data_IF_475995481361
#
_entry.id   IF_475995481361
#
_cell.length_a   1.000
_cell.length_b   1.000
_cell.length_c   1.000
_cell.angle_alpha   90.00
_cell.angle_beta   90.00
_cell.angle_gamma   90.00
#
_symmetry.space_group_name_H-M   'P 1'
#
loop_
_entity.id
_entity.type
_entity.pdbx_description
1 polymer ?
#
# COMPACT_ATOMS: atom_id res chain seq x y z
N UNK A 1 -16.86 -32.32 67.20
CA UNK A 1 -15.82 -32.21 65.77
C UNK A 1 -16.24 -33.11 64.65
N UNK A 2 -17.19 -33.24 64.11
CA UNK A 2 -16.88 -33.84 62.47
C UNK A 2 -17.05 -32.95 61.39
N UNK A 3 -16.03 -32.85 60.70
CA UNK A 3 -16.17 -31.61 59.52
C UNK A 3 -16.64 -31.88 58.52
N UNK A 4 -17.21 -30.76 58.21
CA UNK A 4 -17.87 -30.38 56.64
C UNK A 4 -16.88 -30.49 55.47
N UNK A 5 -16.91 -31.56 54.53
CA UNK A 5 -16.24 -31.54 53.84
C UNK A 5 -16.88 -30.69 52.55
N UNK A 6 -16.22 -29.64 52.64
CA UNK A 6 -17.12 -28.86 50.65
C UNK A 6 -16.67 -29.10 49.70
N UNK A 7 -17.25 -29.76 48.96
CA UNK A 7 -16.57 -30.01 47.26
C UNK A 7 -16.54 -28.37 46.94
N UNK A 8 -14.89 -28.16 46.29
CA UNK A 8 -15.05 -27.00 45.62
C UNK A 8 -15.26 -27.45 43.99
N UNK A 9 -16.09 -26.40 43.51
CA UNK A 9 -16.39 -26.54 41.81
C UNK A 9 -15.14 -26.05 41.69
N UNK A 10 -14.20 -26.08 40.84
CA UNK A 10 -13.91 -25.75 39.71
C UNK A 10 -14.18 -24.84 38.77
N UNK A 11 -15.02 -24.33 38.50
CA UNK A 11 -15.38 -23.32 37.47
C UNK A 11 -14.11 -22.89 36.65
N UNK A 12 -13.80 -23.69 35.51
CA UNK A 12 -12.95 -23.64 34.40
C UNK A 12 -14.05 -22.33 33.63
N UNK A 13 -13.52 -21.22 33.61
CA UNK A 13 -13.80 -19.78 33.15
C UNK A 13 -12.81 -20.36 31.66
N UNK A 14 -13.64 -21.15 30.37
CA UNK A 14 -13.10 -21.02 29.25
C UNK A 14 -13.35 -19.70 29.02
N UNK A 15 -12.04 -19.04 28.74
CA UNK A 15 -12.03 -17.89 27.99
C UNK A 15 -12.74 -17.54 26.38
N UNK A 16 -13.61 -16.53 26.57
CA UNK A 16 -14.34 -16.55 25.03
C UNK A 16 -13.39 -15.52 24.30
N UNK A 17 -13.72 -16.12 23.09
CA UNK A 17 -12.39 -15.49 22.17
C UNK A 17 -12.89 -14.34 22.05
N UNK A 18 -11.93 -13.60 22.39
CA UNK A 18 -11.72 -11.82 21.91
C UNK A 18 -12.03 -12.07 20.68
N UNK A 19 -13.38 -10.84 20.06
CA UNK A 19 -13.83 -10.83 19.03
C UNK A 19 -13.38 -9.48 18.78
N UNK A 20 -12.35 -9.60 17.65
CA UNK A 20 -11.25 -8.24 17.45
C UNK A 20 -12.44 -7.34 16.78
N UNK A 21 -11.69 -5.98 17.13
CA UNK A 21 -12.87 -4.43 16.97
C UNK A 21 -12.75 -4.09 15.54
N UNK A 22 -13.51 -3.78 15.04
CA UNK A 22 -13.42 -3.14 13.84
C UNK A 22 -12.69 -2.00 13.86
N UNK A 23 -11.74 -1.29 13.46
CA UNK A 23 -11.48 -0.10 12.71
C UNK A 23 -11.35 0.19 11.63
N UNK A 24 -11.26 1.55 11.77
CA UNK A 24 -10.96 2.55 10.55
C UNK A 24 -10.17 2.21 9.82
N UNK A 25 -9.69 3.09 8.49
CA UNK A 25 -8.55 3.29 7.78
C UNK A 25 -8.15 4.81 8.38
N UNK A 26 -9.10 5.71 8.51
CA UNK A 26 -8.74 6.76 8.61
C UNK A 26 -8.14 6.86 10.32
N UNK A 27 -8.50 6.29 11.14
CA UNK A 27 -8.12 6.56 12.85
C UNK A 27 -7.13 5.99 12.99
N UNK A 28 -6.18 4.53 11.88
CA UNK A 28 -5.41 3.87 11.95
C UNK A 28 -4.04 4.92 11.61
N UNK A 29 -4.30 5.90 10.68
CA UNK A 29 -3.53 6.65 9.72
C UNK A 29 -3.28 7.78 10.39
N UNK A 30 -4.17 8.02 12.13
CA UNK A 30 -3.59 9.19 12.28
C UNK A 30 -2.66 9.45 13.16
N UNK A 31 -2.11 10.81 12.79
CA UNK A 31 -0.74 11.48 13.21
C UNK A 31 -0.64 12.91 13.77
N UNK A 32 0.25 12.98 14.43
CA UNK A 32 0.40 14.38 14.90
C UNK A 32 1.13 15.27 14.04
N UNK A 33 1.44 16.67 14.41
CA UNK A 33 2.29 17.75 13.66
C UNK A 33 3.39 17.10 13.51
N UNK A 34 4.15 16.08 13.88
CA UNK A 34 5.76 15.59 13.42
C UNK A 34 5.57 14.13 12.56
N UNK A 35 3.79 14.18 12.06
CA UNK A 35 4.23 13.17 11.12
C UNK A 35 3.79 11.64 12.05
N UNK A 36 3.98 11.81 13.45
CA UNK A 36 4.17 10.66 14.36
C UNK A 36 2.60 9.72 14.18
N UNK A 37 2.50 8.61 14.68
CA UNK A 37 1.35 7.94 14.72
C UNK A 37 0.54 8.37 16.12
N UNK A 38 -0.40 8.90 15.56
CA UNK A 38 -1.42 9.18 17.11
C UNK A 38 -2.44 7.73 17.50
N UNK A 39 -2.62 6.94 16.78
CA UNK A 39 -3.39 5.93 16.87
C UNK A 39 -3.20 5.06 18.37
N UNK A 40 -4.82 4.96 18.85
CA UNK A 40 -4.54 4.53 20.01
C UNK A 40 -5.61 3.12 20.17
N UNK A 41 -5.90 2.46 19.24
CA UNK A 41 -6.49 1.49 19.51
C UNK A 41 -5.42 0.29 19.86
N UNK A 42 -6.33 -1.43 20.45
CA UNK A 42 -5.28 -2.11 20.61
C UNK A 42 -5.72 -3.20 19.59
N UNK A 43 -4.74 -4.25 19.57
CA UNK A 43 -4.99 -5.56 18.75
C UNK A 43 -5.66 -6.80 19.81
N UNK A 44 -6.10 -7.35 18.95
CA UNK A 44 -6.47 -7.65 17.33
C UNK A 44 -7.89 -6.49 17.10
N UNK A 45 -7.43 -6.21 15.90
CA UNK A 45 -8.41 -5.32 15.28
C UNK A 45 -8.80 -5.84 13.75
N UNK A 46 -9.94 -5.66 12.87
CA UNK A 46 -10.47 -5.97 11.36
C UNK A 46 -10.00 -4.53 11.31
N UNK A 47 -9.64 -4.51 9.70
CA UNK A 47 -10.03 -3.81 8.77
C UNK A 47 -10.97 -3.88 7.39
N UNK A 48 -11.42 -3.21 6.81
CA UNK A 48 -12.30 -3.79 5.88
C UNK A 48 -12.05 -3.19 4.94
N UNK A 49 -11.83 -3.33 3.68
CA UNK A 49 -11.44 -2.54 2.12
C UNK A 49 -11.31 -3.37 0.98
N UNK A 50 -11.09 -2.49 -0.22
CA UNK A 50 -10.45 -3.19 -1.90
C UNK A 50 -8.97 -3.10 -1.84
N UNK A 51 -8.68 -4.79 -1.96
CA UNK A 51 -7.44 -4.37 -2.64
C UNK A 51 -7.02 -3.73 -4.00
N UNK A 52 -5.84 -3.14 -3.64
CA UNK A 52 -5.58 -1.89 -4.62
C UNK A 52 -4.60 -2.25 -5.79
N UNK A 53 -3.67 -3.34 -5.57
CA UNK A 53 -2.75 -3.84 -6.27
C UNK A 53 -2.40 -5.60 -5.99
N UNK A 54 -1.65 -5.66 -6.91
CA UNK A 54 -1.16 -7.14 -7.07
C UNK A 54 0.19 -6.31 -6.24
N UNK A 55 0.16 -7.69 -5.32
CA UNK A 55 1.66 -7.84 -4.49
C UNK A 55 2.92 -7.70 -4.93
N UNK A 56 2.96 -8.83 -6.27
CA UNK A 56 4.14 -8.89 -7.54
C UNK A 56 4.43 -7.68 -8.27
N UNK A 57 2.91 -6.65 -8.48
CA UNK A 57 3.51 -5.70 -9.25
C UNK A 57 3.95 -4.38 -8.29
N UNK A 58 4.62 -4.95 -6.84
CA UNK A 58 4.99 -3.67 -6.47
C UNK A 58 6.43 -3.86 -5.55
N UNK A 59 6.39 -5.62 -5.10
CA UNK A 59 8.11 -5.71 -4.01
C UNK A 59 7.77 -7.28 -5.14
N UNK A 60 9.17 -7.84 -4.91
CA UNK A 60 9.66 -9.25 -5.61
C UNK A 60 9.70 -10.12 -4.25
N UNK A 61 8.81 -10.81 -3.79
CA UNK A 61 8.91 -12.09 -3.01
C UNK A 61 9.55 -13.18 -3.16
N UNK A 62 9.89 -13.25 -4.07
CA UNK A 62 10.97 -14.13 -4.54
C UNK A 62 11.91 -14.74 -2.81
N UNK A 63 12.13 -16.29 -2.86
CA UNK A 63 12.58 -16.46 -1.59
C UNK A 63 14.08 -16.01 -1.46
N UNK A 64 14.90 -15.24 -0.98
CA UNK A 64 16.54 -14.71 -0.72
C UNK A 64 16.34 -14.81 0.29
N UNK A 65 17.18 -16.39 1.41
CA UNK A 65 17.06 -16.02 2.81
C UNK A 65 19.14 -15.58 2.64
N UNK A 66 18.98 -14.42 3.46
CA UNK A 66 20.18 -13.89 3.63
C UNK A 66 20.88 -13.79 5.33
N UNK A 67 21.69 -14.63 5.86
CA UNK A 67 21.76 -14.19 7.15
C UNK A 67 22.64 -13.02 7.48
N UNK A 68 22.73 -12.57 8.87
CA UNK A 68 23.47 -11.91 9.07
C UNK A 68 24.98 -11.55 8.99
N UNK A 69 24.78 -13.08 9.45
CA UNK A 69 26.67 -13.59 9.41
C UNK A 69 27.72 -11.98 9.75
N UNK A 70 27.81 -11.61 10.98
CA UNK A 70 28.46 -10.84 11.48
C UNK A 70 28.65 -9.66 11.03
N UNK A 71 27.17 -8.81 10.38
CA UNK A 71 27.10 -7.89 9.92
C UNK A 71 26.90 -7.81 8.22
N UNK A 72 27.59 -9.11 7.38
CA UNK A 72 27.34 -8.65 6.29
C UNK A 72 26.07 -8.92 5.27
N UNK A 73 25.30 -9.33 6.18
CA UNK A 73 24.32 -9.43 5.41
C UNK A 73 23.29 -7.64 5.92
N UNK A 74 23.80 -7.17 6.94
CA UNK A 74 23.24 -5.65 7.20
C UNK A 74 22.18 -5.08 6.11
N UNK A 75 21.56 -4.81 6.25
CA UNK A 75 20.51 -4.21 5.10
C UNK A 75 19.95 -4.31 4.18
N UNK A 76 20.50 -6.44 3.82
CA UNK A 76 20.01 -7.02 2.94
C UNK A 76 18.69 -7.66 2.94
N UNK A 77 17.25 -7.31 2.00
CA UNK A 77 16.16 -7.88 2.17
C UNK A 77 16.56 -9.14 1.39
N UNK A 78 15.37 -9.91 2.01
CA UNK A 78 14.77 -11.61 0.61
C UNK A 78 13.83 -10.93 0.05
N UNK A 79 12.90 -12.15 -0.07
CA UNK A 79 11.64 -11.57 -0.44
C UNK A 79 11.00 -10.91 -0.06
N UNK A 80 10.75 -9.29 -0.57
CA UNK A 80 9.71 -8.84 0.47
C UNK A 80 7.90 -8.95 -0.16
N UNK A 81 7.22 -8.24 0.47
CA UNK A 81 5.73 -8.37 -0.17
C UNK A 81 4.49 -7.50 0.49
N UNK A 82 4.12 -7.16 -0.16
CA UNK A 82 3.24 -5.52 0.10
C UNK A 82 1.67 -5.55 -0.81
N UNK A 83 0.53 -4.70 0.18
CA UNK A 83 -0.46 -5.14 0.05
C UNK A 83 -1.42 -4.02 0.01
N UNK A 84 -2.11 -3.00 -0.78
CA UNK A 84 -2.63 -1.98 0.11
C UNK A 84 -4.11 -2.66 0.11
N UNK A 85 -4.87 -2.20 1.12
CA UNK A 85 -6.16 -1.61 0.95
C UNK A 85 -7.03 -1.08 1.28
N UNK A 86 -8.11 -0.13 0.82
CA UNK A 86 -8.64 1.18 0.99
C UNK A 86 -10.11 0.63 1.40
N UNK A 87 -10.12 1.86 2.11
CA UNK A 87 -11.49 1.79 2.72
C UNK A 87 -12.74 1.80 1.62
N UNK A 88 -14.13 0.80 1.58
CA UNK A 88 -14.88 1.30 1.03
C UNK A 88 -16.18 1.55 1.48
N UNK A 89 -16.25 1.29 2.91
CA UNK A 89 -16.90 1.59 3.85
C UNK A 89 -17.51 3.34 4.09
N UNK A 90 -18.81 3.86 4.13
CA UNK A 90 -18.95 4.99 3.93
C UNK A 90 -18.95 5.87 4.94
N UNK A 91 -17.83 6.54 5.20
CA UNK A 91 -17.79 7.36 6.78
C UNK A 91 -16.02 6.89 6.98
N UNK A 92 -15.23 6.03 6.06
CA UNK A 92 -13.77 5.61 6.25
C UNK A 92 -13.24 6.28 5.68
N UNK A 93 -12.28 6.81 4.85
CA UNK A 93 -11.49 7.63 4.13
C UNK A 93 -9.77 6.86 4.31
N UNK A 94 -9.16 6.42 3.05
CA UNK A 94 -7.55 6.33 3.49
C UNK A 94 -7.53 4.95 3.13
N UNK A 95 -6.22 4.20 3.46
CA UNK A 95 -5.74 2.50 2.87
C UNK A 95 -4.42 2.05 3.61
N UNK A 96 -4.47 1.33 3.91
CA UNK A 96 -3.88 0.70 4.82
C UNK A 96 -2.92 -0.33 3.64
N UNK A 97 -1.57 -0.32 4.16
CA UNK A 97 -0.39 -1.57 3.47
C UNK A 97 -0.43 -2.21 4.56
N UNK A 98 -0.40 -3.26 3.87
CA UNK A 98 0.14 -5.06 4.53
C UNK A 98 1.25 -5.44 3.82
N UNK A 99 2.52 -5.36 4.80
CA UNK A 99 3.87 -5.58 4.20
C UNK A 99 4.31 -6.50 5.57
N UNK A 100 5.25 -7.55 4.51
CA UNK A 100 6.10 -8.38 4.93
C UNK A 100 7.64 -8.29 4.43
N UNK A 101 8.57 -8.95 5.07
CA UNK A 101 9.80 -9.25 5.02
C UNK A 101 10.58 -10.52 5.33
N UNK A 102 11.24 -10.91 3.83
CA UNK A 102 11.87 -12.42 4.42
C UNK A 102 12.80 -12.17 5.77
N UNK A 103 13.64 -11.17 5.74
CA UNK A 103 15.17 -11.28 6.53
C UNK A 103 15.28 -9.99 7.38
N UNK A 104 14.12 -9.99 8.45
CA UNK A 104 14.02 -9.14 9.49
C UNK A 104 15.57 -9.34 10.44
N UNK A 105 15.70 -10.18 10.38
CA UNK A 105 17.08 -10.29 10.90
C UNK A 105 18.33 -9.47 10.30
N UNK A 106 18.12 -8.70 9.43
CA UNK A 106 19.34 -7.85 8.85
C UNK A 106 19.05 -6.39 8.91
N UNK A 107 17.81 -6.23 9.74
CA UNK A 107 17.46 -4.69 10.56
C UNK A 107 18.89 -4.12 10.98
N UNK A 108 18.77 -2.71 10.79
CA UNK A 108 20.25 -2.01 11.41
C UNK A 108 19.69 -2.42 13.40
N UNK A 109 18.97 -2.80 13.47
CA UNK A 109 18.43 -2.91 15.52
C UNK A 109 18.22 -4.49 15.53
N UNK A 110 18.01 -5.21 14.35
CA UNK A 110 17.93 -6.81 14.82
C UNK A 110 19.19 -7.71 15.21
N UNK A 111 19.95 -7.54 14.25
CA UNK A 111 21.23 -8.30 13.85
C UNK A 111 21.26 -9.44 14.20
N UNK A 112 19.91 -10.08 13.46
CA UNK A 112 19.85 -11.99 13.96
C UNK A 112 19.56 -12.77 12.63
N UNK A 113 20.20 -13.34 12.46
CA UNK A 113 19.51 -14.47 11.40
C UNK A 113 18.33 -15.01 11.95
N UNK A 114 18.10 -15.03 13.33
CA UNK A 114 17.05 -16.44 13.37
C UNK A 114 15.42 -15.75 13.63
N UNK A 115 15.42 -14.46 13.18
CA UNK A 115 14.33 -13.83 13.11
C UNK A 115 13.77 -13.42 11.22
N UNK A 116 14.84 -13.85 10.53
CA UNK A 116 14.39 -14.08 9.24
C UNK A 116 13.85 -15.36 8.48
N UNK A 117 13.05 -15.45 7.79
CA UNK A 117 12.37 -16.56 7.55
C UNK A 117 13.23 -17.46 6.57
N UNK A 118 13.65 -18.50 6.66
CA UNK A 118 14.20 -19.84 5.62
C UNK A 118 13.41 -19.47 4.51
N UNK A 119 14.07 -19.82 3.14
CA UNK A 119 13.11 -19.86 1.92
C UNK A 119 11.44 -20.91 2.08
N UNK A 120 11.93 -21.87 2.27
CA UNK A 120 10.79 -22.78 2.19
C UNK A 120 9.78 -21.89 3.45
N UNK A 121 9.98 -21.62 4.52
CA UNK A 121 8.91 -20.57 5.52
C UNK A 121 8.37 -19.67 5.18
N UNK A 122 9.56 -18.81 4.53
CA UNK A 122 8.93 -17.80 3.35
C UNK A 122 7.79 -17.77 2.10
N UNK A 123 8.25 -19.35 1.30
CA UNK A 123 6.91 -19.47 0.41
C UNK A 123 5.71 -20.16 1.50
N UNK A 124 5.90 -20.54 2.43
CA UNK A 124 4.63 -21.10 3.45
C UNK A 124 3.54 -19.55 3.17
N UNK A 125 4.61 -18.58 3.99
CA UNK A 125 3.67 -17.41 4.41
C UNK A 125 3.45 -16.86 3.09
N UNK A 126 3.59 -16.90 1.73
CA UNK A 126 3.62 -16.20 0.41
C UNK A 126 2.29 -17.26 0.49
N UNK A 127 2.28 -18.08 0.65
CA UNK A 127 1.32 -19.09 0.35
C UNK A 127 0.10 -18.49 1.19
N UNK A 128 0.10 -18.59 2.68
CA UNK A 128 -1.04 -17.93 3.90
C UNK A 128 -1.84 -16.36 3.30
N UNK A 129 -0.58 -15.45 2.67
CA UNK A 129 -1.16 -14.24 2.44
C UNK A 129 -1.65 -14.19 1.06
N UNK A 130 -1.43 -15.10 -0.08
CA UNK A 130 -1.46 -14.93 -1.41
C UNK A 130 -2.99 -15.95 -1.93
N UNK A 131 -3.46 -16.26 -0.51
CA UNK A 131 -4.89 -17.36 -1.20
C UNK A 131 -5.61 -17.16 0.44
N UNK A 132 -6.53 -17.08 0.12
CA UNK A 132 -8.06 -17.18 0.75
C UNK A 132 -8.04 -18.68 1.68
N UNK A 133 -7.69 -19.08 2.55
CA UNK A 133 -7.41 -20.07 3.45
C UNK A 133 -9.45 -21.19 2.82
N UNK A 134 -10.35 -20.55 2.97
CA UNK A 134 -11.61 -21.50 3.28
C UNK A 134 -11.86 -21.92 1.61
N UNK A 135 -11.54 -20.61 0.25
CA UNK A 135 -11.73 -20.70 -0.85
C UNK A 135 -10.64 -21.42 -1.98
N UNK A 136 -9.29 -21.00 -1.44
CA UNK A 136 -8.34 -21.22 -2.06
C UNK A 136 -8.40 -20.18 -3.16
N UNK A 137 -8.98 -19.34 -3.19
CA UNK A 137 -8.90 -18.30 -3.98
C UNK A 137 -7.53 -16.93 -4.10
N UNK A 138 -6.88 -17.36 -5.06
CA UNK A 138 -5.85 -15.96 -5.25
C UNK A 138 -6.38 -14.44 -4.72
N UNK A 139 -6.02 -14.10 -3.79
CA UNK A 139 -5.85 -12.16 -3.44
C UNK A 139 -5.78 -11.82 -5.20
N UNK A 140 -6.53 -11.01 -5.34
CA UNK A 140 -6.20 -10.15 -6.67
C UNK A 140 -7.12 -8.37 -6.53
N UNK A 141 -6.02 -7.53 -6.93
CA UNK A 141 -6.76 -6.62 -7.01
C UNK A 141 -8.30 -6.39 -7.67
N UNK A 142 -9.01 -5.74 -6.68
CA UNK A 142 -10.01 -5.22 -6.61
C UNK A 142 -11.08 -6.74 -5.93
N UNK A 143 -10.38 -7.14 -5.61
CA UNK A 143 -11.23 -8.26 -4.66
C UNK A 143 -11.30 -7.47 -3.10
N UNK A 144 -12.37 -7.48 -2.28
CA UNK A 144 -12.76 -6.98 -1.28
C UNK A 144 -12.48 -8.22 -0.29
N UNK A 145 -12.31 -7.40 0.96
CA UNK A 145 -11.31 -8.43 2.17
C UNK A 145 -11.20 -7.87 3.37
N UNK A 146 -11.57 -8.58 4.23
CA UNK A 146 -11.16 -8.32 5.68
C UNK A 146 -9.58 -8.59 6.45
N UNK A 147 -9.28 -7.99 7.13
CA UNK A 147 -7.40 -8.43 7.54
C UNK A 147 -7.93 -8.21 8.92
N UNK A 148 -7.45 -9.37 9.30
CA UNK A 148 -7.15 -9.45 10.65
C UNK A 148 -5.95 -9.27 11.55
N UNK A 149 -5.79 -7.99 11.65
CA UNK A 149 -4.46 -7.36 12.30
C UNK A 149 -3.82 -7.61 13.95
N UNK A 150 -3.03 -9.09 14.28
CA UNK A 150 -2.38 -9.29 15.18
C UNK A 150 -1.42 -7.90 15.55
N UNK A 151 -0.49 -6.85 14.87
CA UNK A 151 0.32 -6.21 15.14
C UNK A 151 0.31 -5.03 14.07
N UNK A 152 0.74 -4.05 14.44
CA UNK A 152 0.58 -2.91 13.30
C UNK A 152 2.02 -1.94 13.42
N UNK A 153 2.52 -1.42 12.96
CA UNK A 153 3.98 -0.72 13.30
C UNK A 153 3.80 0.99 12.18
N UNK A 154 3.82 1.66 13.03
CA UNK A 154 4.33 2.65 12.25
C UNK A 154 5.96 2.92 11.89
N UNK A 155 5.77 3.38 10.70
CA UNK A 155 7.70 3.93 10.35
C UNK A 155 7.48 4.66 9.16
N UNK A 156 8.25 5.98 9.47
CA UNK A 156 7.79 6.91 8.85
C UNK A 156 7.01 7.61 7.92
N UNK A 157 5.40 7.74 9.10
CA UNK A 157 4.55 8.51 8.23
C UNK A 157 3.04 7.82 7.97
N UNK A 158 3.45 6.13 8.13
CA UNK A 158 2.57 5.49 7.49
C UNK A 158 2.22 4.51 8.87
N UNK A 159 1.33 4.14 9.10
CA UNK A 159 0.82 2.78 9.98
C UNK A 159 0.43 1.26 9.14
N UNK A 160 1.13 0.91 9.42
CA UNK A 160 1.25 -0.56 8.40
C UNK A 160 1.03 -1.72 9.18
N UNK A 161 0.34 -2.36 8.86
CA UNK A 161 -0.15 -3.59 9.40
C UNK A 161 1.27 -5.03 9.04
N UNK A 162 1.94 -5.17 10.28
CA UNK A 162 2.89 -6.15 9.98
C UNK A 162 3.08 -6.78 10.49
N UNK A 163 4.09 -8.06 10.79
CA UNK A 163 4.32 -9.28 11.69
C UNK A 163 5.45 -7.99 13.27
N UNK A 164 5.83 -7.22 13.14
CA UNK A 164 6.21 -6.61 13.93
C UNK A 164 7.81 -7.30 14.25
N UNK A 165 8.56 -7.18 12.29
CA UNK A 165 9.57 -8.09 12.63
C UNK A 165 9.88 -9.50 13.29
N UNK A 166 8.74 -9.65 13.46
CA UNK A 166 8.54 -11.18 14.03
C UNK A 166 8.13 -12.13 13.41
N UNK A 167 8.35 -13.29 13.66
CA UNK A 167 8.11 -14.69 13.28
C UNK A 167 7.12 -16.06 13.67
N UNK A 168 6.88 -14.75 14.90
CA UNK A 168 5.89 -15.65 15.91
C UNK A 168 4.51 -15.76 15.25
N UNK A 169 4.12 -16.73 14.94
CA UNK A 169 2.68 -17.05 14.58
C UNK A 169 1.67 -16.11 14.97
N UNK A 170 1.52 -15.96 16.65
CA UNK A 170 0.89 -14.98 17.09
C UNK A 170 0.69 -13.40 17.02
N UNK A 171 1.95 -13.08 15.80
CA UNK A 171 1.86 -11.52 15.14
C UNK A 171 1.54 -11.94 13.76
N UNK A 172 0.68 -12.79 13.45
CA UNK A 172 0.42 -13.10 11.52
C UNK A 172 -1.04 -12.52 11.82
N UNK A 173 -1.11 -11.80 10.82
CA UNK A 173 -2.32 -11.00 10.66
C UNK A 173 -3.23 -11.97 9.12
N UNK A 174 -4.24 -11.68 9.28
CA UNK A 174 -4.77 -12.65 8.33
C UNK A 174 -5.67 -11.64 7.34
N UNK A 175 -5.38 -12.04 6.01
CA UNK A 175 -6.55 -11.91 5.04
C UNK A 175 -7.84 -12.67 4.46
N UNK A 176 -8.79 -12.19 4.68
CA UNK A 176 -10.72 -13.12 4.43
C UNK A 176 -11.16 -12.78 3.25
N UNK A 177 -11.14 -13.07 2.31
CA UNK A 177 -11.96 -12.93 1.04
C UNK A 177 -13.69 -12.83 1.44
N UNK A 178 -14.39 -11.45 1.27
CA UNK A 178 -15.62 -11.13 1.30
C UNK A 178 -15.97 -11.14 -0.06
N UNK A 179 -15.87 -10.95 -1.28
CA UNK A 179 -15.78 -10.75 -2.64
C UNK A 179 -14.82 -10.91 -3.77
N UNK A 180 -14.99 -11.68 -4.74
CA UNK A 180 -13.87 -11.89 -5.18
C UNK A 180 -14.33 -10.72 -6.64
N UNK A 181 -12.98 -10.32 -6.92
CA UNK A 181 -13.31 -9.03 -8.26
C UNK A 181 -14.76 -8.19 -8.26
N UNK A 182 -14.82 -7.50 -7.33
CA UNK A 182 -15.65 -6.65 -6.56
C UNK A 182 -15.09 -4.76 -7.72
N UNK A 183 -14.34 -5.15 -7.80
CA UNK A 183 -13.67 -4.03 -8.59
C UNK A 183 -12.92 -3.09 -7.74
N UNK A 184 -12.14 -2.39 -8.78
CA UNK A 184 -11.42 -1.11 -8.18
C UNK A 184 -12.80 -0.25 -7.13
N UNK A 185 -12.17 0.85 -6.28
CA UNK A 185 -13.00 2.08 -6.39
C UNK A 185 -12.89 2.80 -7.21
N UNK A 186 -14.15 3.75 -8.20
CA UNK A 186 -13.66 4.83 -8.83
C UNK A 186 -12.26 5.34 -8.02
N UNK A 187 -11.34 5.68 -9.29
CA UNK A 187 -10.61 7.07 -8.74
C UNK A 187 -10.72 8.54 -8.46
N UNK A 188 -10.21 8.95 -7.44
CA UNK A 188 -10.46 10.25 -7.19
C UNK A 188 -9.84 10.89 -8.32
N UNK A 189 -10.12 12.01 -9.07
CA UNK A 189 -9.66 12.77 -10.03
C UNK A 189 -9.01 13.81 -8.97
N UNK A 190 -7.56 14.44 -9.25
CA UNK A 190 -7.21 15.15 -8.27
C UNK A 190 -6.28 15.70 -9.59
N UNK A 191 -5.55 16.73 -9.01
CA UNK A 191 -4.35 17.56 -9.65
C UNK A 191 -3.42 17.81 -8.71
N UNK A 192 -2.01 17.86 -8.70
CA UNK A 192 -0.83 18.03 -8.23
C UNK A 192 -1.09 19.24 -6.86
N UNK A 193 -1.30 20.22 -7.09
CA UNK A 193 -2.23 21.24 -6.03
C UNK A 193 -3.40 20.84 -4.62
N UNK A 194 -4.17 19.26 -5.20
CA UNK A 194 -4.66 19.36 -4.12
C UNK A 194 -4.06 18.60 -3.03
N UNK A 195 -2.53 17.70 -3.71
CA UNK A 195 -1.59 16.98 -2.43
C UNK A 195 -0.87 17.95 -1.53
N UNK A 196 -1.05 19.47 -2.13
CA UNK A 196 -0.45 20.67 -0.95
C UNK A 196 -1.22 20.94 -0.10
N UNK A 197 -0.65 20.89 0.82
CA UNK A 197 -1.33 21.06 2.46
C UNK A 197 -2.16 22.85 2.04
N UNK A 198 -3.26 23.07 2.80
CA UNK A 198 -3.54 24.85 2.94
C UNK A 198 -2.48 25.52 3.52
N UNK A 199 -1.86 26.03 3.06
CA UNK A 199 -0.81 27.20 3.53
C UNK A 199 -1.56 28.29 4.25
N UNK A 200 -2.54 28.14 4.31
CA UNK A 200 -3.53 29.02 5.73
C UNK A 200 -4.03 28.12 6.76
N UNK A 201 -3.87 27.03 6.54
CA UNK A 201 -3.93 25.93 7.60
C UNK A 201 -3.41 25.74 9.02
N UNK A 202 -3.82 25.57 10.18
CA UNK A 202 -2.81 25.85 11.49
C UNK A 202 -1.92 24.60 11.41
N UNK A 203 -0.35 24.97 11.66
CA UNK A 203 0.40 23.65 11.36
C UNK A 203 1.23 23.54 9.98
N UNK A 204 0.87 24.62 8.97
CA UNK A 204 1.58 24.12 7.93
C UNK A 204 3.30 24.57 7.78
N UNK A 205 3.84 23.94 7.19
CA UNK A 205 5.13 24.14 7.61
C UNK A 205 5.75 24.22 5.96
N UNK A 206 6.11 25.18 5.44
CA UNK A 206 7.12 25.41 3.88
C UNK A 206 7.84 24.18 3.81
N UNK A 207 8.18 23.56 4.27
CA UNK A 207 9.64 22.85 3.95
C UNK A 207 8.50 21.44 3.95
N UNK A 208 7.52 20.87 4.32
CA UNK A 208 7.05 19.75 4.17
C UNK A 208 5.34 20.11 3.35
N UNK A 209 5.10 21.22 2.10
CA UNK A 209 4.24 21.64 1.89
C UNK A 209 3.26 20.50 1.18
N UNK A 210 3.48 19.35 1.77
CA UNK A 210 2.40 17.79 1.10
C UNK A 210 1.83 17.58 2.66
N UNK A 211 2.54 18.07 3.90
CA UNK A 211 1.79 17.30 4.91
C UNK A 211 0.83 18.48 6.06
N UNK A 212 -0.27 17.72 6.36
CA UNK A 212 -1.68 18.12 6.85
C UNK A 212 -1.79 17.78 8.30
N UNK A 213 -1.41 17.67 9.51
CA UNK A 213 -1.54 17.03 10.52
C UNK A 213 -3.42 16.76 10.68
N UNK A 214 -3.72 17.13 10.04
CA UNK A 214 -5.21 17.25 10.55
C UNK A 214 -5.90 16.49 8.97
N UNK A 215 -4.86 15.99 8.12
CA UNK A 215 -5.36 15.35 7.09
C UNK A 215 -6.49 15.55 6.10
N UNK A 216 -7.21 16.94 6.36
CA UNK A 216 -8.46 17.61 5.81
C UNK A 216 -7.94 18.11 4.50
N UNK A 217 -6.60 18.08 4.45
CA UNK A 217 -5.90 18.67 3.09
C UNK A 217 -4.63 18.25 2.57
N UNK A 218 -3.49 18.40 1.73
CA UNK A 218 -2.58 17.58 1.82
C UNK A 218 -2.59 16.55 1.25
N UNK A 219 -1.30 15.26 0.71
CA UNK A 219 -1.12 14.36 0.36
C UNK A 219 -1.61 13.39 1.43
N UNK A 220 -1.43 13.61 2.70
CA UNK A 220 -2.12 13.07 4.20
C UNK A 220 -3.74 12.33 3.80
N UNK A 221 -4.24 13.62 3.10
CA UNK A 221 -5.26 13.50 3.35
C UNK A 221 -5.84 12.10 1.52
N UNK A 222 -5.07 11.60 1.24
CA UNK A 222 -4.63 11.32 0.09
C UNK A 222 -4.33 9.61 0.20
N UNK A 223 -3.95 9.60 1.51
CA UNK A 223 -2.63 8.43 1.66
C UNK A 223 -3.50 6.65 1.54
N UNK A 224 -2.94 5.92 0.60
CA UNK A 224 -3.50 4.80 0.58
C UNK A 224 -4.75 4.99 -0.43
N UNK A 225 -5.10 5.95 -1.28
CA UNK A 225 -6.14 5.98 -1.93
C UNK A 225 -5.83 5.68 -3.16
N UNK A 226 -6.23 5.35 -4.15
CA UNK A 226 -6.34 5.15 -5.16
C UNK A 226 -7.05 6.41 -5.92
N UNK A 227 -6.10 7.22 -6.90
CA UNK A 227 -6.14 8.05 -7.76
C UNK A 227 -6.37 8.76 -9.22
N UNK A 228 -6.63 9.43 -9.43
CA UNK A 228 -6.06 9.67 -11.24
C UNK A 228 -6.16 11.29 -10.84
N UNK A 229 -4.27 10.99 -10.92
CA UNK A 229 -3.41 12.50 -11.25
C UNK A 229 -3.35 13.02 -12.79
N UNK A 230 -4.43 14.02 -13.04
CA UNK A 230 -4.20 14.57 -14.23
C UNK A 230 -2.61 15.70 -14.66
N UNK A 231 -2.62 15.69 -15.90
CA UNK A 231 -1.97 17.01 -16.48
C UNK A 231 -0.16 16.95 -16.00
N UNK A 232 0.35 15.41 -16.26
CA UNK A 232 1.44 15.30 -15.35
C UNK A 232 2.51 15.91 -16.62
N UNK A 233 3.64 16.55 -16.13
CA UNK A 233 5.05 16.89 -17.29
C UNK A 233 6.27 15.73 -16.35
N UNK A 234 6.67 14.54 -17.32
CA UNK A 234 7.98 14.24 -16.61
C UNK A 234 9.24 15.52 -16.87
N UNK A 235 9.87 14.99 -15.54
CA UNK A 235 10.43 16.44 -15.00
C UNK A 235 11.98 15.37 -14.87
N UNK A 236 12.04 14.39 -14.21
CA UNK A 236 13.33 13.18 -14.46
C UNK A 236 12.64 11.57 -14.44
N UNK A 237 13.00 10.78 -15.54
CA UNK A 237 12.95 9.72 -15.92
C UNK A 237 13.57 8.64 -15.66
N UNK A 238 14.91 8.61 -14.62
CA UNK A 238 15.58 7.92 -14.07
C UNK A 238 15.51 6.92 -14.03
N UNK A 239 14.23 6.81 -12.85
CA UNK A 239 14.29 5.82 -12.40
C UNK A 239 13.15 5.05 -13.40
N UNK A 240 12.53 4.91 -14.67
CA UNK A 240 11.54 4.28 -15.33
C UNK A 240 11.93 2.75 -15.97
N UNK A 241 11.17 1.90 -15.94
CA UNK A 241 12.07 0.58 -15.84
C UNK A 241 12.79 -0.11 -14.69
N UNK A 242 13.57 0.72 -14.33
CA UNK A 242 13.77 0.37 -13.11
C UNK A 242 13.70 -1.19 -12.09
N UNK A 243 14.07 -1.97 -11.47
CA UNK A 243 13.70 -3.08 -10.69
C UNK A 243 14.24 -3.10 -9.07
N UNK A 244 15.06 -2.88 -9.32
CA UNK A 244 15.53 -2.22 -7.39
C UNK A 244 14.43 -1.49 -6.88
N UNK A 245 14.18 -1.58 -5.57
CA UNK A 245 13.07 -0.51 -5.04
C UNK A 245 13.17 0.75 -5.27
N UNK A 246 14.47 1.31 -4.69
CA UNK A 246 15.47 2.76 -4.55
C UNK A 246 15.83 3.14 -5.96
N UNK A 247 15.91 2.42 -7.36
CA UNK A 247 15.95 2.46 -8.27
C UNK A 247 14.43 3.26 -9.18
N UNK A 248 13.55 2.65 -8.96
CA UNK A 248 12.30 2.90 -9.56
C UNK A 248 11.55 4.39 -9.15
N UNK A 249 12.21 5.30 -9.17
CA UNK A 249 11.64 6.52 -8.54
C UNK A 249 12.03 7.82 -10.29
N UNK A 250 10.88 8.00 -10.48
CA UNK A 250 10.88 8.78 -11.75
C UNK A 250 10.39 10.49 -10.73
N UNK A 251 10.42 11.53 -11.45
CA UNK A 251 10.12 13.02 -10.65
C UNK A 251 9.39 13.31 -12.00
N UNK A 252 7.78 13.72 -11.66
CA UNK A 252 6.99 14.57 -12.16
C UNK A 252 6.60 15.91 -11.99
N UNK A 253 6.14 16.85 -12.48
CA UNK A 253 5.48 17.84 -11.70
C UNK A 253 4.44 18.43 -13.25
N UNK A 254 3.72 19.24 -12.55
CA UNK A 254 2.77 20.44 -13.59
C UNK A 254 2.92 21.43 -14.22
N UNK A 255 2.25 22.41 -14.51
CA UNK A 255 2.93 23.53 -15.23
C UNK A 255 3.12 24.85 -13.71
N UNK A 256 2.37 24.68 -12.87
CA UNK A 256 3.18 25.54 -11.94
C UNK A 256 4.42 25.11 -11.41
N UNK A 257 4.73 24.10 -12.13
CA UNK A 257 6.41 23.57 -11.21
C UNK A 257 6.26 22.54 -9.69
N UNK A 258 4.88 22.24 -9.35
CA UNK A 258 4.87 21.30 -8.06
C UNK A 258 5.24 19.71 -8.48
N UNK A 259 6.33 19.58 -7.79
CA UNK A 259 6.90 18.42 -7.76
C UNK A 259 6.37 16.86 -7.23
N UNK A 260 6.23 16.00 -7.68
CA UNK A 260 5.49 14.81 -6.96
C UNK A 260 6.65 13.48 -7.46
N UNK A 261 7.24 12.48 -6.97
CA UNK A 261 7.78 11.30 -6.87
C UNK A 261 6.68 10.26 -7.44
N UNK A 262 7.00 9.40 -8.92
CA UNK A 262 6.58 8.17 -8.79
C UNK A 262 7.24 7.49 -9.05
N UNK A 263 6.65 6.53 -8.13
CA UNK A 263 7.53 4.59 -8.10
C UNK A 263 6.55 4.16 -8.95
N UNK A 264 7.76 3.47 -9.91
CA UNK A 264 7.01 2.90 -10.91
C UNK A 264 6.87 1.25 -10.46
N UNK A 265 6.13 0.64 -10.96
CA UNK A 265 5.88 -0.83 -10.73
C UNK A 265 7.11 -1.90 -11.34
N UNK A 266 6.95 -3.23 -11.02
CA UNK A 266 7.74 -4.21 -11.73
C UNK A 266 7.26 -4.56 -12.82
N UNK A 267 6.12 -4.47 -13.56
CA UNK A 267 5.91 -4.62 -14.91
C UNK A 267 6.06 -3.42 -16.01
N UNK A 268 6.00 -3.28 -17.06
CA UNK A 268 6.41 -2.50 -17.70
C UNK A 268 5.08 -1.57 -18.90
N UNK A 269 5.01 -0.38 -18.02
CA UNK A 269 4.38 0.90 -18.10
C UNK A 269 4.53 1.11 -19.78
N UNK A 270 5.52 0.88 -20.99
CA UNK A 270 5.55 1.24 -22.15
C UNK A 270 6.26 2.83 -21.75
N UNK A 271 6.95 3.41 -23.28
CA UNK A 271 7.63 3.89 -23.53
C UNK A 271 7.78 5.12 -22.21
N UNK A 272 8.21 5.88 -22.00
CA UNK A 272 8.40 7.41 -21.35
C UNK A 272 7.67 8.16 -21.91
N UNK A 273 6.26 8.59 -21.69
CA UNK A 273 5.27 9.90 -21.88
C UNK A 273 6.58 11.50 -22.47
N UNK A 274 6.06 11.84 -23.92
CA UNK A 274 7.06 12.74 -23.83
C UNK A 274 5.92 14.44 -24.24
N UNK A 275 5.15 14.38 -23.34
CA UNK A 275 4.39 15.13 -23.37
C UNK A 275 3.18 15.30 -21.85
N UNK A 276 2.22 15.73 -21.66
CA UNK A 276 1.70 15.92 -20.97
C UNK A 276 0.63 13.97 -20.85
N UNK A 277 0.44 14.30 -19.82
CA UNK A 277 0.06 12.54 -19.21
C UNK A 277 -0.55 12.43 -18.22
N UNK A 278 -2.01 11.72 -17.90
CA UNK A 278 -2.56 11.25 -16.49
C UNK A 278 -1.62 10.01 -16.00
N UNK A 279 -1.60 9.99 -14.56
CA UNK A 279 -1.35 8.34 -14.16
C UNK A 279 -2.55 8.52 -13.06
N UNK A 280 -2.38 6.91 -13.00
CA UNK A 280 -3.35 6.28 -11.71
C UNK A 280 -2.91 5.23 -10.80
N UNK A 281 -2.89 5.51 -9.77
CA UNK A 281 -2.08 5.02 -8.69
C UNK A 281 -2.64 5.59 -6.86
N UNK A 282 -1.51 4.52 -6.02
CA UNK A 282 -1.92 4.64 -5.06
C UNK A 282 -1.20 5.60 -4.17
N UNK A 283 -1.34 6.96 -3.45
CA UNK A 283 -1.12 8.00 -2.60
C UNK A 283 0.05 7.16 -1.76
N UNK A 284 1.36 6.68 -1.78
CA UNK A 284 1.94 6.30 -0.59
C UNK A 284 3.03 7.27 -0.03
N UNK A 285 3.40 6.70 1.36
CA UNK A 285 4.70 7.43 2.27
C UNK A 285 5.97 6.57 2.82
N UNK A 286 7.15 7.35 1.70
CA UNK A 286 8.51 6.36 2.13
C UNK A 286 9.06 6.99 2.73
N UNK A 287 8.69 8.01 3.70
CA UNK A 287 10.04 8.89 4.35
C UNK A 287 11.16 7.98 4.70
N UNK A 288 11.48 6.57 5.27
CA UNK A 288 12.67 6.23 5.47
C UNK A 288 13.16 6.88 6.92
N UNK A 289 12.43 7.86 7.43
CA UNK A 289 12.81 8.29 9.22
C UNK A 289 11.50 7.99 10.37
N UNK A 290 12.10 6.97 10.57
CA UNK A 290 11.11 7.02 12.00
C UNK A 290 10.70 8.34 12.86
N UNK A 291 11.66 9.48 13.01
CA UNK A 291 11.07 10.65 13.44
C UNK A 291 10.92 11.51 12.44
N UNK A 292 10.74 11.77 11.42
CA UNK A 292 9.57 12.68 10.89
C UNK A 292 8.69 12.25 10.22
N UNK A 293 7.86 12.40 10.21
CA UNK A 293 6.82 11.88 9.16
C UNK A 293 6.16 12.40 7.99
N UNK A 294 6.77 13.45 8.03
CA UNK A 294 6.06 14.88 6.98
C UNK A 294 5.95 14.39 5.78
N UNK A 295 7.28 13.91 5.41
CA UNK A 295 7.94 13.78 3.71
C UNK A 295 7.73 12.59 3.28
N UNK A 296 8.62 12.46 1.84
CA UNK A 296 8.37 11.05 1.27
C UNK A 296 7.41 10.69 0.86
N UNK A 297 5.95 11.60 0.41
CA UNK A 297 4.51 11.37 -0.69
C UNK A 297 5.61 10.46 -1.87
N UNK A 298 4.58 9.81 -2.55
CA UNK A 298 4.95 9.37 -4.07
C UNK A 298 3.71 8.66 -4.11
N UNK A 299 3.62 8.58 -5.46
CA UNK A 299 2.25 7.73 -6.39
C UNK A 299 3.02 6.64 -7.11
N UNK A 300 2.47 5.23 -6.03
CA UNK A 300 3.04 4.14 -6.77
C UNK A 300 2.02 4.07 -8.03
N UNK A 301 2.62 4.05 -9.27
CA UNK A 301 1.52 4.16 -10.19
C UNK A 301 1.67 2.26 -11.16
N UNK A 302 0.04 2.81 -11.35
CA UNK A 302 -0.44 1.22 -11.70
C UNK A 302 -0.84 1.61 -13.38
N UNK A 303 -1.62 2.57 -13.72
CA UNK A 303 -1.36 3.10 -14.88
C UNK A 303 -1.08 4.61 -15.22
N UNK A 304 -0.53 4.77 -16.68
CA UNK A 304 -0.43 5.35 -17.41
C UNK A 304 -1.51 5.88 -18.27
N UNK A 305 -2.08 7.31 -18.52
CA UNK A 305 -2.56 7.12 -20.04
C UNK A 305 -2.37 9.02 -20.39
N UNK A 306 -1.28 8.34 -22.07
CA UNK A 306 -0.59 9.94 -22.45
C UNK A 306 -1.59 10.62 -22.51
N UNK A 307 -1.79 11.94 -22.34
CA UNK A 307 -3.05 12.47 -23.04
C UNK A 307 -3.30 12.38 -24.33
N UNK A 308 -4.42 12.18 -25.25
CA UNK A 308 -4.38 11.93 -26.42
C UNK A 308 -3.46 12.56 -27.24
N UNK A 309 -2.70 12.65 -27.91
CA UNK A 309 -1.95 13.38 -29.18
C UNK A 309 -3.43 13.86 -29.92
N UNK A 310 -3.84 15.00 -29.61
CA UNK A 310 -4.36 16.15 -30.15
C UNK A 310 -4.05 16.62 -30.99
N UNK A 311 -3.08 16.20 -31.77
CA UNK A 311 -2.14 16.03 -33.23
C UNK A 311 -2.33 15.32 -34.48
N UNK A 312 -2.47 14.35 -33.91
CA UNK A 312 -3.01 13.39 -35.18
C UNK A 312 -4.17 12.78 -35.69
N UNK A 313 -5.46 13.07 -35.51
CA UNK A 313 -6.70 13.31 -35.62
C UNK A 313 -7.10 14.38 -36.63
N UNK A 314 -6.13 14.66 -37.33
CA UNK A 314 -6.28 16.00 -38.78
C UNK A 314 -6.15 15.09 -39.63
N UNK A 315 -6.63 14.14 -40.43
CA UNK A 315 -6.86 14.17 -42.24
C UNK A 315 -5.67 12.60 -42.06
N UNK A 316 -7.07 11.44 -41.73
CA UNK A 316 -6.67 10.30 -42.69
C UNK A 316 -8.38 9.74 -42.71
N UNK A 317 -8.85 9.26 -43.37
CA UNK A 317 -10.45 8.95 -44.09
C UNK A 317 -11.65 9.51 -44.24
N UNK A 318 -11.74 10.82 -44.98
CA UNK A 318 -12.83 11.25 -45.77
C UNK A 318 -12.27 10.79 -47.00
N UNK A 319 -12.46 8.91 -47.61
CA UNK A 319 -12.36 8.78 -48.83
C UNK A 319 -12.71 7.33 -48.97
N UNK A 320 -13.95 7.04 -48.80
CA UNK A 320 -14.30 6.23 -49.17
C UNK A 320 -15.79 5.37 -49.29
N UNK A 321 -16.48 6.55 -49.49
CA UNK A 321 -17.80 5.83 -50.45
C UNK A 321 -17.79 4.83 -51.31
N UNK A 322 -18.70 4.16 -51.39
CA UNK A 322 -19.34 3.38 -52.26
C UNK A 322 -19.35 2.06 -52.09
N UNK A 323 -20.97 1.10 -51.48
CA UNK A 323 -21.07 -0.07 -52.53
C UNK A 323 -20.76 -1.06 -51.72
N UNK A 324 -21.56 -1.73 -50.97
CA UNK A 324 -22.02 -3.39 -50.47
C UNK A 324 -23.63 -3.43 -51.25
N UNK A 325 -23.50 -4.07 -52.62
CA UNK A 325 -24.14 -4.36 -53.06
C UNK A 325 -24.19 -6.13 -53.51
N UNK A 326 -24.65 -6.91 -52.73
CA UNK A 326 -24.80 -8.68 -53.01
C UNK A 326 -24.21 -9.08 -54.39
N UNK A 327 -24.01 -10.09 -54.14
CA UNK A 327 -24.49 -11.82 -54.83
C UNK A 327 -24.19 -12.61 -54.22
N UNK A 328 -25.73 -13.31 -54.23
CA UNK A 328 -25.82 -14.89 -54.05
C UNK A 328 -25.39 -14.90 -55.61
N UNK A 329 -24.28 -16.29 -55.62
CA UNK A 329 -24.80 -17.54 -56.23
C UNK A 329 -24.19 -18.58 -55.61
#
# INVERSE_FOLDING_TARGET
>A
MRRATGILMCACLAGLPSIAAAETHWDLQATDSMGASTWSGSHPFVLTGTILNNPEDMLDATANFVPWDGGAGQGQMGGEWQLFIQADETGDRGGTALWMGQNYGNLPWNHSSDLGYSNTAWEEEMLRLNYDPDTGHRFRQGDRVTVTANYSAFYGGKRNVNEGHSKDTGMNFSVTLLEAGAGLPEPESIDLTDLLADTSGAGYDPNFPMFDASRQTGAEHYQGVYVHLSNLLMDDSSGWGGTAWGERLCTVKDEAGNLLNLRMPLYDLGEVPTGSFDAFGIINQESGMAEDGRFGYELFVMQITPEPASALLLITGVLGWVGARRRNK
#
